data_IF_061488605350
#
_entry.id   IF_061488605350
#
_cell.length_a   1.000
_cell.length_b   1.000
_cell.length_c   1.000
_cell.angle_alpha   90.00
_cell.angle_beta   90.00
_cell.angle_gamma   90.00
#
_symmetry.space_group_name_H-M   'P 1'
#
loop_
_entity.id
_entity.type
_entity.pdbx_description
1 polymer ?
#
# COMPACT_ATOMS: atom_id res chain seq x y z
N UNK A 1 -41.66 -37.58 -37.95
CA UNK A 1 -40.83 -36.84 -37.08
C UNK A 1 -40.36 -38.01 -36.04
N UNK A 2 -38.69 -38.43 -35.95
CA UNK A 2 -38.73 -39.39 -35.03
C UNK A 2 -38.89 -39.11 -33.82
N UNK A 3 -39.33 -39.67 -33.14
CA UNK A 3 -39.59 -39.13 -31.59
C UNK A 3 -38.12 -39.77 -30.47
N UNK A 4 -37.56 -39.09 -29.55
CA UNK A 4 -36.25 -38.52 -29.12
C UNK A 4 -36.26 -39.81 -28.03
N UNK A 5 -35.62 -41.10 -27.71
CA UNK A 5 -35.95 -41.80 -26.66
C UNK A 5 -35.39 -40.96 -25.23
N UNK A 6 -35.93 -40.88 -24.22
CA UNK A 6 -35.46 -40.45 -23.11
C UNK A 6 -33.86 -40.81 -22.69
N UNK A 7 -33.51 -42.11 -23.38
CA UNK A 7 -31.98 -42.79 -23.49
C UNK A 7 -31.23 -41.28 -24.06
N UNK A 8 -31.75 -41.05 -25.49
CA UNK A 8 -31.14 -39.99 -25.95
C UNK A 8 -31.04 -38.44 -25.56
N UNK A 9 -32.14 -38.41 -24.94
CA UNK A 9 -32.87 -36.75 -24.32
C UNK A 9 -31.59 -37.02 -23.08
N UNK A 10 -31.26 -37.90 -22.40
CA UNK A 10 -30.59 -37.57 -21.15
C UNK A 10 -28.72 -37.97 -22.01
N UNK A 11 -28.28 -38.65 -22.80
CA UNK A 11 -27.23 -38.52 -23.56
C UNK A 11 -26.67 -37.13 -23.81
N UNK A 12 -27.42 -36.57 -24.32
CA UNK A 12 -27.81 -35.06 -25.04
C UNK A 12 -27.28 -34.01 -24.17
N UNK A 13 -28.05 -34.33 -23.02
CA UNK A 13 -28.21 -33.04 -21.63
C UNK A 13 -27.37 -33.37 -21.30
N UNK A 14 -26.72 -34.85 -20.88
CA UNK A 14 -25.32 -34.72 -20.21
C UNK A 14 -24.07 -34.72 -21.11
N UNK A 15 -23.94 -34.36 -22.07
CA UNK A 15 -23.18 -34.07 -23.25
C UNK A 15 -23.11 -32.46 -22.82
N UNK A 16 -24.58 -32.02 -23.94
CA UNK A 16 -24.30 -30.37 -23.43
C UNK A 16 -23.94 -29.64 -22.31
N UNK A 17 -24.11 -30.21 -20.86
CA UNK A 17 -24.08 -29.69 -19.82
C UNK A 17 -22.46 -29.80 -19.29
N UNK A 18 -21.85 -31.02 -20.01
CA UNK A 18 -20.33 -31.37 -20.01
C UNK A 18 -19.46 -29.83 -20.80
N UNK A 19 -19.97 -29.73 -22.19
CA UNK A 19 -19.49 -28.53 -22.73
C UNK A 19 -19.57 -27.30 -22.42
N UNK A 20 -20.49 -27.27 -21.77
CA UNK A 20 -20.76 -26.06 -20.79
C UNK A 20 -20.22 -25.53 -19.59
N UNK A 21 -19.93 -26.57 -19.17
CA UNK A 21 -19.44 -26.47 -17.65
C UNK A 21 -17.99 -25.95 -18.46
N UNK A 22 -17.53 -27.06 -19.40
CA UNK A 22 -15.89 -27.12 -19.75
C UNK A 22 -15.72 -25.74 -20.28
N UNK A 23 -16.11 -25.47 -21.06
CA UNK A 23 -16.04 -23.29 -21.70
C UNK A 23 -16.04 -22.30 -20.78
N UNK A 24 -17.21 -22.56 -19.62
CA UNK A 24 -17.17 -22.04 -18.47
C UNK A 24 -15.78 -21.86 -17.49
N UNK A 25 -15.02 -23.52 -17.80
CA UNK A 25 -14.15 -23.68 -16.66
C UNK A 25 -12.85 -22.50 -17.39
N UNK A 26 -12.63 -23.28 -18.87
CA UNK A 26 -11.79 -22.70 -19.29
C UNK A 26 -11.42 -21.08 -19.65
N UNK A 27 -12.66 -20.44 -19.46
CA UNK A 27 -13.35 -18.96 -19.18
C UNK A 27 -13.17 -18.43 -17.60
N UNK A 28 -13.22 -18.87 -16.96
CA UNK A 28 -13.28 -18.78 -15.91
C UNK A 28 -11.25 -18.51 -15.60
N UNK A 29 -10.92 -19.50 -15.95
CA UNK A 29 -9.28 -19.72 -15.91
C UNK A 29 -8.55 -18.84 -16.75
N UNK A 30 -8.94 -18.21 -18.25
CA UNK A 30 -8.20 -17.76 -18.50
C UNK A 30 -8.91 -16.02 -18.15
N UNK A 31 -9.40 -15.72 -17.46
CA UNK A 31 -10.26 -14.75 -17.09
C UNK A 31 -9.14 -14.27 -15.98
N UNK A 32 -8.81 -15.17 -14.65
CA UNK A 32 -8.03 -15.41 -13.71
C UNK A 32 -6.12 -15.14 -14.12
N UNK A 33 -6.02 -16.07 -15.52
CA UNK A 33 -4.91 -15.55 -15.40
C UNK A 33 -4.16 -14.40 -16.41
N UNK A 34 -5.28 -14.07 -17.05
CA UNK A 34 -5.57 -12.63 -18.16
C UNK A 34 -5.60 -11.34 -16.72
N UNK A 35 -5.70 -11.58 -15.49
CA UNK A 35 -5.77 -10.43 -15.03
C UNK A 35 -4.88 -9.85 -14.52
N UNK A 36 -5.15 -8.32 -15.19
CA UNK A 36 -3.64 -7.41 -15.28
C UNK A 36 -3.29 -7.32 -13.77
N UNK A 37 -1.89 -7.39 -13.85
CA UNK A 37 -1.16 -7.12 -12.79
C UNK A 37 -1.42 -5.93 -11.94
N UNK A 38 -1.73 -5.57 -11.13
CA UNK A 38 -1.54 -4.08 -10.35
C UNK A 38 -0.77 -3.26 -10.91
N UNK A 39 -1.48 -2.12 -10.82
CA UNK A 39 -0.26 -1.06 -11.64
C UNK A 39 0.54 -0.90 -10.59
N UNK A 40 1.94 -0.53 -11.06
CA UNK A 40 3.20 -0.55 -9.95
C UNK A 40 2.97 -0.06 -9.04
N UNK A 41 3.26 -0.31 -7.91
CA UNK A 41 3.13 0.50 -7.08
C UNK A 41 3.71 2.10 -6.78
N UNK A 42 3.26 3.19 -6.51
CA UNK A 42 3.22 4.52 -6.72
C UNK A 42 4.84 4.78 -5.44
N UNK A 43 6.10 4.89 -5.98
CA UNK A 43 6.70 4.39 -5.07
C UNK A 43 7.81 5.86 -4.59
N UNK A 44 7.30 7.52 -5.67
CA UNK A 44 7.28 8.37 -5.87
C UNK A 44 5.96 9.65 -5.20
N UNK A 45 6.13 10.56 -4.27
CA UNK A 45 5.31 11.32 -3.76
C UNK A 45 5.54 12.75 -4.29
N UNK A 46 4.73 12.95 -5.24
CA UNK A 46 5.01 14.77 -5.45
C UNK A 46 4.27 14.99 -3.51
N UNK A 47 5.10 15.78 -2.92
CA UNK A 47 4.26 16.51 -1.87
C UNK A 47 4.05 18.17 -2.04
N UNK A 48 4.45 18.53 -3.39
CA UNK A 48 4.09 20.25 -3.47
C UNK A 48 5.22 21.03 -3.05
N UNK A 49 5.17 22.24 -3.21
CA UNK A 49 6.13 23.00 -3.14
C UNK A 49 6.74 23.37 -1.60
N UNK A 50 8.09 23.31 -1.69
CA UNK A 50 8.83 22.90 -0.49
C UNK A 50 8.48 24.53 0.51
N UNK A 51 8.21 25.46 -0.48
CA UNK A 51 7.83 26.71 0.35
C UNK A 51 6.67 26.11 1.28
N UNK A 52 5.82 25.61 1.21
CA UNK A 52 4.60 25.04 2.18
C UNK A 52 5.58 24.01 3.17
N UNK A 53 6.37 24.23 3.69
CA UNK A 53 7.01 23.07 4.94
C UNK A 53 8.40 24.62 5.15
N UNK A 54 7.63 25.17 6.22
CA UNK A 54 8.27 26.06 7.00
C UNK A 54 9.68 25.18 7.68
N UNK A 55 11.10 26.07 7.88
CA UNK A 55 12.00 25.91 9.10
C UNK A 55 11.29 25.43 10.36
N UNK A 56 12.03 24.21 10.91
CA UNK A 56 12.03 23.90 12.47
C UNK A 56 10.13 22.93 11.86
N UNK A 57 9.74 22.70 10.73
CA UNK A 57 8.53 22.44 10.87
C UNK A 57 8.29 20.72 10.91
N UNK A 58 7.20 20.03 11.17
CA UNK A 58 7.30 18.74 11.19
C UNK A 58 5.78 18.02 10.63
N UNK A 59 5.60 17.96 8.79
CA UNK A 59 4.45 18.08 8.44
C UNK A 59 4.18 16.37 8.20
N UNK A 60 3.10 16.28 8.63
CA UNK A 60 2.43 14.53 8.39
C UNK A 60 2.06 14.55 7.32
N UNK A 61 1.43 13.72 6.51
CA UNK A 61 1.21 13.18 4.97
C UNK A 61 0.37 12.20 5.19
N UNK A 62 -1.20 12.59 5.34
CA UNK A 62 -1.75 10.96 5.93
C UNK A 62 -2.19 10.28 4.33
N UNK A 63 -1.93 11.01 3.30
CA UNK A 63 -2.00 10.49 1.74
C UNK A 63 -0.90 9.51 1.28
N UNK A 64 0.13 9.58 2.29
CA UNK A 64 1.75 8.74 2.38
C UNK A 64 2.11 8.59 4.09
N UNK A 65 2.08 7.42 4.75
CA UNK A 65 2.16 7.30 5.93
C UNK A 65 3.42 7.99 6.39
N UNK A 66 4.08 9.04 6.18
CA UNK A 66 5.31 9.77 6.31
C UNK A 66 4.99 10.81 7.14
N UNK A 67 6.07 11.53 7.63
CA UNK A 67 6.80 12.82 8.61
C UNK A 67 7.55 13.23 7.78
N UNK A 68 7.12 14.36 6.92
CA UNK A 68 8.44 15.66 6.23
C UNK A 68 8.71 16.46 7.11
N UNK A 69 10.21 16.36 7.75
CA UNK A 69 10.27 17.09 8.69
C UNK A 69 12.05 18.45 8.05
N UNK A 70 11.64 19.26 8.35
CA UNK A 70 12.42 20.48 7.67
C UNK A 70 13.23 20.94 8.99
N UNK A 71 14.40 20.92 9.04
CA UNK A 71 15.24 21.73 10.23
C UNK A 71 16.50 22.32 9.58
N UNK A 72 17.50 22.56 9.95
CA UNK A 72 18.30 23.63 9.96
C UNK A 72 19.55 22.67 9.27
N UNK A 73 19.63 21.05 8.49
CA UNK A 73 20.57 20.77 7.63
C UNK A 73 19.53 20.84 6.34
N UNK A 74 18.28 21.05 6.50
CA UNK A 74 17.57 20.39 5.43
C UNK A 74 16.15 19.77 5.31
N UNK A 75 15.62 19.01 4.31
CA UNK A 75 14.34 18.32 4.56
C UNK A 75 14.79 16.77 4.84
N UNK A 76 13.95 16.08 5.80
CA UNK A 76 14.41 14.90 5.67
C UNK A 76 12.74 14.30 6.01
N UNK A 77 12.25 13.38 5.95
CA UNK A 77 11.34 12.17 6.03
C UNK A 77 11.82 10.58 6.75
N UNK A 78 10.39 10.43 7.96
CA UNK A 78 10.43 9.17 8.09
C UNK A 78 8.78 8.82 8.34
N UNK A 79 8.96 7.33 7.83
CA UNK A 79 8.00 6.66 7.55
C UNK A 79 7.12 6.43 8.99
N UNK A 80 5.93 6.71 8.79
CA UNK A 80 4.88 6.02 10.07
C UNK A 80 4.41 4.72 9.20
N UNK A 81 5.67 4.08 9.50
CA UNK A 81 4.46 2.31 9.51
C UNK A 81 5.56 2.02 10.88
N UNK A 82 4.84 1.35 11.58
CA UNK A 82 5.00 0.59 12.61
C UNK A 82 6.19 -0.46 12.29
N UNK A 83 7.76 -0.66 12.51
CA UNK A 83 7.64 -1.59 12.61
C UNK A 83 8.11 -3.16 12.92
N UNK A 84 6.60 -3.26 14.10
CA UNK A 84 5.93 -4.50 14.71
C UNK A 84 5.72 -5.40 13.81
N UNK A 85 4.45 -4.75 13.53
CA UNK A 85 3.22 -5.56 12.65
C UNK A 85 2.62 -4.44 11.58
N UNK A 86 3.25 -3.29 11.04
CA UNK A 86 3.31 -2.47 10.21
C UNK A 86 1.80 -1.34 10.42
N UNK A 87 1.40 -1.51 11.53
CA UNK A 87 0.16 -0.57 11.95
C UNK A 87 0.88 1.23 11.47
N UNK A 88 -0.17 1.90 11.25
CA UNK A 88 0.37 3.46 10.81
C UNK A 88 0.22 4.23 12.21
N UNK A 89 1.04 5.53 12.51
CA UNK A 89 1.65 5.69 13.57
C UNK A 89 1.10 6.80 13.96
N UNK A 90 0.44 7.31 15.32
CA UNK A 90 -0.48 8.83 15.56
C UNK A 90 0.88 9.60 16.36
N UNK A 91 1.04 11.04 15.55
CA UNK A 91 1.75 11.79 16.48
C UNK A 91 1.29 12.04 17.79
N UNK A 92 2.20 11.84 18.74
CA UNK A 92 1.92 11.93 20.25
C UNK A 92 2.72 12.97 20.61
N UNK A 93 2.78 13.33 22.22
CA UNK A 93 3.61 14.28 22.82
C UNK A 93 4.76 13.76 22.79
N UNK A 94 5.69 14.63 22.19
CA UNK A 94 7.18 14.06 22.17
C UNK A 94 7.26 13.10 21.31
N UNK A 95 6.83 12.46 20.00
CA UNK A 95 7.05 11.62 19.13
C UNK A 95 6.29 11.18 18.28
N UNK A 96 6.01 9.62 18.63
CA UNK A 96 4.98 8.72 17.64
C UNK A 96 4.84 7.78 18.72
N UNK A 97 3.38 7.04 18.72
CA UNK A 97 2.80 6.20 19.24
C UNK A 97 2.24 5.10 18.20
N UNK A 98 2.05 3.79 18.67
CA UNK A 98 1.36 3.01 18.06
C UNK A 98 0.11 2.53 18.17
N UNK A 99 -1.32 2.70 17.95
CA UNK A 99 -2.26 2.56 18.50
C UNK A 99 -2.53 1.13 18.35
N UNK A 100 -1.91 0.28 17.46
CA UNK A 100 -2.31 -1.25 17.87
C UNK A 100 -1.44 -2.30 19.03
N UNK A 101 -0.45 -1.72 19.66
CA UNK A 101 0.28 -2.77 20.43
C UNK A 101 1.23 -1.80 21.29
N UNK A 102 1.17 -0.54 21.44
CA UNK A 102 1.71 0.22 22.58
C UNK A 102 3.12 0.80 22.48
N UNK A 103 3.56 0.63 21.24
CA UNK A 103 4.82 0.68 21.03
C UNK A 103 5.22 2.67 20.43
N UNK A 104 6.02 3.21 21.01
CA UNK A 104 6.16 4.50 21.07
C UNK A 104 7.50 5.03 20.71
N UNK A 105 7.67 6.27 19.77
CA UNK A 105 9.39 6.29 19.51
C UNK A 105 9.33 7.91 19.05
N UNK A 106 10.25 8.42 19.55
CA UNK A 106 10.74 9.48 19.93
C UNK A 106 10.61 10.58 18.59
N UNK A 107 10.97 11.97 18.87
CA UNK A 107 10.62 12.77 17.74
C UNK A 107 11.30 12.51 16.49
N UNK A 108 12.91 11.73 16.47
CA UNK A 108 13.71 11.09 15.67
C UNK A 108 13.34 10.06 14.98
N UNK A 109 12.49 8.74 15.66
CA UNK A 109 12.18 7.87 14.85
C UNK A 109 12.38 6.48 15.68
N UNK A 110 13.31 6.83 16.86
CA UNK A 110 14.15 6.10 18.07
C UNK A 110 12.95 5.19 18.72
N UNK A 111 13.00 3.87 18.87
CA UNK A 111 11.77 3.22 19.68
C UNK A 111 12.15 3.57 20.89
N UNK A 112 11.05 3.48 22.09
CA UNK A 112 11.24 4.62 23.11
C UNK A 112 10.80 3.17 24.18
N UNK A 113 9.43 2.65 23.74
CA UNK A 113 8.54 1.22 24.62
C UNK A 113 7.76 1.01 23.79
N UNK A 114 7.80 -0.64 24.49
CA UNK A 114 6.61 -1.45 23.73
C UNK A 114 7.57 -2.43 22.66
N UNK A 115 6.65 -3.65 21.63
CA UNK A 115 7.29 -4.28 21.08
C UNK A 115 8.39 -4.02 19.83
N UNK A 116 7.99 -2.71 19.61
CA UNK A 116 8.98 -2.56 18.15
C UNK A 116 10.33 -1.93 18.65
N UNK A 117 11.31 -2.45 18.19
CA UNK A 117 12.99 -3.24 18.85
C UNK A 117 13.43 -2.05 17.33
N UNK A 118 13.24 -2.15 16.11
CA UNK A 118 13.74 -1.35 15.48
C UNK A 118 13.37 0.03 15.20
N UNK A 119 14.26 1.16 15.01
CA UNK A 119 13.87 2.33 14.33
C UNK A 119 13.00 2.79 13.37
N UNK A 120 12.29 3.98 12.85
CA UNK A 120 11.32 4.30 12.33
C UNK A 120 12.33 3.51 10.54
N UNK A 121 11.78 3.96 9.55
CA UNK A 121 12.37 3.83 7.98
C UNK A 121 12.36 5.25 8.31
N UNK A 122 13.83 5.74 7.55
CA UNK A 122 14.13 6.86 7.12
C UNK A 122 14.26 6.86 5.28
N UNK A 123 13.10 7.83 5.06
CA UNK A 123 12.68 7.46 3.38
C UNK A 123 13.59 8.89 2.82
N UNK A 124 13.61 8.61 1.66
CA UNK A 124 14.61 9.60 0.68
C UNK A 124 13.48 10.41 0.28
N UNK A 125 14.04 12.14 0.44
CA UNK A 125 13.32 13.21 -0.36
C UNK A 125 14.10 14.16 -0.68
N UNK A 126 13.58 14.54 -1.42
CA UNK A 126 14.43 15.52 -2.80
C UNK A 126 13.82 16.38 -3.42
N UNK A 127 14.61 17.91 -3.51
CA UNK A 127 13.78 18.51 -4.39
C UNK A 127 14.05 18.82 -5.65
N UNK A 128 13.31 18.91 -6.57
CA UNK A 128 12.86 18.67 -7.95
C UNK A 128 13.32 20.52 -8.68
N UNK A 129 13.44 20.54 -9.98
CA UNK A 129 14.02 21.37 -10.28
C UNK A 129 12.85 22.59 -10.56
N UNK A 130 11.85 21.99 -10.55
CA UNK A 130 10.68 23.12 -10.01
C UNK A 130 10.35 23.95 -8.82
N UNK A 131 11.11 22.95 -7.63
CA UNK A 131 11.21 23.01 -6.15
C UNK A 131 10.10 22.78 -5.15
N UNK A 132 9.72 21.28 -5.78
CA UNK A 132 8.57 20.53 -4.97
C UNK A 132 9.72 19.56 -4.33
N UNK A 133 9.02 19.47 -3.33
CA UNK A 133 9.48 17.51 -2.52
C UNK A 133 8.70 16.56 -3.35
N UNK A 134 9.90 15.47 -3.62
CA UNK A 134 9.29 14.49 -4.02
C UNK A 134 10.18 13.45 -3.01
N UNK A 135 8.88 12.79 -2.76
CA UNK A 135 9.33 11.95 -1.66
C UNK A 135 8.98 9.84 -2.13
N UNK A 136 10.35 9.35 -2.02
CA UNK A 136 10.56 7.89 -2.50
C UNK A 136 10.08 7.13 -1.22
N UNK A 137 9.34 6.27 -1.58
CA UNK A 137 8.94 5.09 -0.62
C UNK A 137 9.80 3.75 -1.11
N UNK A 138 10.89 3.25 -0.23
CA UNK A 138 11.61 1.92 -0.57
C UNK A 138 11.08 1.33 -0.51
#
# INVERSE_FOLDING_TARGET
>A
MPALSRRDFLKFSSRALLWISGLLGIGALWRFLSHPTEPPLQTEFDLGPAANYPPGSRTLRPEVPAVVIHDDTGFSALGLVCPHLGCTLEQSTGGFACPCHGSTFDPSGTPLTGPAEAPLSSLQIEQNAEGHLILHLL
#
